data_IF_973619775290
#
_entry.id   IF_973619775290
#
_cell.length_a   1.000
_cell.length_b   1.000
_cell.length_c   1.000
_cell.angle_alpha   90.00
_cell.angle_beta   90.00
_cell.angle_gamma   90.00
#
_symmetry.space_group_name_H-M   'P 1'
#
loop_
_entity.id
_entity.type
_entity.pdbx_description
1 polymer ?
#
# COMPACT_ATOMS: atom_id res chain seq x y z
N UNK A 1 15.91 -21.58 -1.69
CA UNK A 1 16.76 -20.82 -0.85
C UNK A 1 16.44 -19.22 -1.11
N UNK A 2 16.77 -18.41 -2.33
CA UNK A 2 16.32 -17.25 -2.62
C UNK A 2 14.88 -17.18 -2.70
N UNK A 3 13.89 -17.64 -2.71
CA UNK A 3 12.00 -17.88 -2.76
C UNK A 3 11.90 -17.70 -1.27
N UNK A 4 12.56 -18.14 -0.08
CA UNK A 4 11.69 -18.11 1.29
C UNK A 4 12.59 -16.85 1.98
N UNK A 5 13.82 -16.58 1.22
CA UNK A 5 14.86 -15.22 2.20
C UNK A 5 13.81 -13.98 0.95
N UNK A 6 13.56 -13.97 -0.11
CA UNK A 6 12.58 -12.62 -0.45
C UNK A 6 11.42 -12.26 -0.04
N UNK A 7 10.48 -14.11 0.39
CA UNK A 7 8.89 -13.92 1.53
C UNK A 7 9.27 -13.28 2.75
N UNK A 8 10.37 -13.58 3.57
CA UNK A 8 10.91 -12.63 4.59
C UNK A 8 11.09 -11.51 4.51
N UNK A 9 11.93 -10.92 3.42
CA UNK A 9 12.21 -9.12 2.95
C UNK A 9 10.63 -8.77 2.68
N UNK A 10 9.76 -9.40 1.98
CA UNK A 10 8.61 -8.98 1.76
C UNK A 10 7.58 -8.40 3.06
N UNK A 11 7.65 -10.02 3.82
CA UNK A 11 6.84 -9.50 5.16
C UNK A 11 7.17 -8.25 5.85
N UNK A 12 8.74 -8.18 5.94
CA UNK A 12 9.12 -7.29 6.95
C UNK A 12 9.07 -5.65 6.22
N UNK A 13 9.13 -5.34 4.82
CA UNK A 13 8.83 -4.60 4.34
C UNK A 13 7.30 -4.19 4.37
N UNK A 14 6.40 -4.56 4.53
CA UNK A 14 4.76 -4.70 4.07
C UNK A 14 4.14 -4.43 5.21
N UNK A 15 4.34 -5.24 6.31
CA UNK A 15 4.28 -4.97 7.47
C UNK A 15 3.67 -4.46 8.44
N UNK A 16 5.01 -3.57 8.66
CA UNK A 16 5.45 -2.44 9.63
C UNK A 16 4.69 -0.97 8.95
N UNK A 17 4.98 -1.35 7.65
CA UNK A 17 4.48 0.05 7.25
C UNK A 17 2.78 0.33 6.57
N UNK A 18 2.32 -1.26 6.43
CA UNK A 18 0.82 -1.53 6.20
C UNK A 18 -0.23 -0.93 7.38
N UNK A 19 0.73 -1.30 8.81
CA UNK A 19 0.20 -0.85 10.28
C UNK A 19 0.04 0.51 10.10
N UNK A 20 1.20 1.55 9.90
CA UNK A 20 0.95 2.71 10.17
C UNK A 20 0.53 2.94 9.12
N UNK A 21 0.14 2.88 7.46
CA UNK A 21 -0.82 3.32 6.80
C UNK A 21 -2.40 2.61 7.49
N UNK A 22 -2.62 2.11 7.43
CA UNK A 22 -3.61 1.56 8.07
C UNK A 22 -4.64 2.13 9.42
N UNK A 23 -3.89 2.70 10.32
CA UNK A 23 -3.62 3.61 11.16
C UNK A 23 -4.47 4.84 10.62
N UNK A 24 -3.50 5.52 9.63
CA UNK A 24 -3.85 6.45 8.77
C UNK A 24 -4.89 7.12 8.23
N UNK A 25 -5.59 5.48 7.51
CA UNK A 25 -6.66 5.38 6.86
C UNK A 25 -7.72 5.31 7.76
N UNK A 26 -7.80 4.95 9.31
CA UNK A 26 -8.72 4.89 10.36
C UNK A 26 -8.95 6.21 10.82
N UNK A 27 -8.02 7.09 10.58
CA UNK A 27 -8.27 8.28 11.33
C UNK A 27 -8.90 8.96 10.26
N UNK A 28 -8.47 8.80 9.12
CA UNK A 28 -9.09 10.23 7.76
C UNK A 28 -10.38 9.70 7.63
N UNK A 29 -10.95 8.44 7.82
CA UNK A 29 -12.34 7.97 7.64
C UNK A 29 -13.06 8.36 9.06
N UNK A 30 -12.40 8.43 10.30
CA UNK A 30 -12.98 9.15 11.89
C UNK A 30 -13.51 10.45 11.31
N UNK A 31 -12.18 10.86 10.91
CA UNK A 31 -12.52 13.19 10.54
C UNK A 31 -13.50 13.13 9.89
N UNK A 32 -13.66 11.95 8.51
CA UNK A 32 -14.86 12.15 7.71
C UNK A 32 -16.31 12.20 8.21
N UNK A 33 -16.41 11.24 9.06
CA UNK A 33 -17.78 10.80 9.79
C UNK A 33 -17.71 12.01 10.88
N UNK A 34 -16.68 12.33 11.44
CA UNK A 34 -17.12 13.85 12.76
C UNK A 34 -17.17 14.53 12.03
N UNK A 35 -16.63 15.49 10.72
CA UNK A 35 -16.76 16.95 10.68
C UNK A 35 -17.88 16.68 9.43
N UNK A 36 -18.79 15.61 8.65
CA UNK A 36 -20.03 15.80 8.23
C UNK A 36 -20.12 16.60 6.73
N UNK A 37 -18.90 17.52 6.65
CA UNK A 37 -19.44 18.41 5.91
C UNK A 37 -18.97 17.99 4.64
N UNK A 38 -20.16 18.44 3.92
CA UNK A 38 -20.18 17.80 2.06
C UNK A 38 -19.47 18.29 1.70
N UNK A 39 -18.07 18.34 1.82
CA UNK A 39 -17.23 19.29 1.14
C UNK A 39 -16.53 17.53 -0.17
N UNK A 40 -16.98 17.86 -1.19
CA UNK A 40 -16.26 16.95 -2.71
C UNK A 40 -14.31 16.24 -2.18
N UNK A 41 -13.84 17.70 -1.58
CA UNK A 41 -12.30 17.26 -1.22
C UNK A 41 -11.91 16.10 -0.29
N UNK A 42 -12.94 15.95 0.83
CA UNK A 42 -13.11 15.16 1.60
C UNK A 42 -13.42 13.68 1.22
N UNK A 43 -14.62 13.95 0.34
CA UNK A 43 -15.42 12.46 0.00
C UNK A 43 -14.29 11.64 -0.95
N UNK A 44 -13.78 12.86 -1.59
CA UNK A 44 -12.27 12.16 -2.45
C UNK A 44 -11.03 11.62 -1.46
N UNK A 45 -10.81 12.32 -0.51
CA UNK A 45 -10.15 11.56 0.50
C UNK A 45 -10.46 10.42 1.41
N UNK A 46 -11.38 9.97 1.70
CA UNK A 46 -12.38 8.82 2.11
C UNK A 46 -11.95 8.05 0.72
N UNK A 47 -12.17 8.26 -0.39
CA UNK A 47 -12.18 6.91 -1.75
C UNK A 47 -10.36 6.73 -1.60
N UNK A 48 -9.76 7.55 -1.94
CA UNK A 48 -8.26 7.75 -1.29
C UNK A 48 -7.79 6.59 -0.41
N UNK A 49 -8.49 6.80 1.00
CA UNK A 49 -8.18 5.97 2.01
C UNK A 49 -8.55 4.57 2.30
N UNK A 50 -10.10 4.24 1.41
CA UNK A 50 -10.63 3.10 1.17
C UNK A 50 -9.43 2.24 -0.03
N UNK A 51 -9.22 2.62 -0.87
CA UNK A 51 -8.57 2.47 -1.75
C UNK A 51 -7.41 1.85 -1.46
N UNK A 52 -6.29 2.77 -0.72
CA UNK A 52 -5.27 2.28 0.49
C UNK A 52 -5.37 1.60 0.83
N UNK A 53 -6.33 1.17 1.89
CA UNK A 53 -7.06 -0.21 3.16
C UNK A 53 -7.24 -1.01 2.11
N UNK A 54 -7.70 -1.13 0.73
CA UNK A 54 -7.99 -2.39 0.22
C UNK A 54 -6.78 -3.12 -0.13
N UNK A 55 -5.95 -1.71 -1.14
CA UNK A 55 -4.57 -1.95 -1.77
C UNK A 55 -3.76 -3.07 -0.64
N UNK A 56 -3.32 -2.20 0.30
CA UNK A 56 -2.51 -2.88 1.73
C UNK A 56 -2.84 -4.08 2.19
N UNK A 57 -4.43 -4.42 1.96
CA UNK A 57 -4.81 -5.85 2.38
C UNK A 57 -4.28 -6.80 1.27
N UNK A 58 -4.22 -6.43 0.27
CA UNK A 58 -4.10 -7.41 -0.80
C UNK A 58 -2.68 -7.17 -1.28
N UNK A 59 -1.81 -6.37 -0.52
CA UNK A 59 -0.33 -6.68 -0.62
C UNK A 59 0.21 -7.51 0.80
N UNK A 60 -0.33 -7.23 1.99
CA UNK A 60 -0.26 -7.97 3.04
C UNK A 60 -0.79 -9.71 2.74
N UNK A 61 -1.87 -10.39 1.88
CA UNK A 61 -2.07 -11.65 1.37
C UNK A 61 -1.26 -11.65 -0.04
N UNK A 62 -0.61 -10.89 -0.71
CA UNK A 62 0.10 -11.12 -1.33
C UNK A 62 1.57 -11.89 -0.90
N UNK A 63 2.06 -11.07 0.34
CA UNK A 63 3.18 -11.04 0.92
C UNK A 63 2.97 -12.61 1.46
N UNK A 64 1.91 -13.05 1.85
CA UNK A 64 1.44 -14.15 2.43
C UNK A 64 1.87 -16.02 0.65
N UNK A 65 0.36 -15.21 0.50
CA UNK A 65 0.85 -16.16 -1.22
C UNK A 65 2.26 -16.54 -1.73
N UNK A 66 3.31 -15.73 -1.62
CA UNK A 66 4.47 -15.51 -2.41
C UNK A 66 4.91 -16.79 -2.38
N UNK A 67 5.12 -17.31 -3.74
CA UNK A 67 5.59 -17.08 -5.27
C UNK A 67 4.53 -16.99 -5.82
N UNK A 68 3.22 -17.51 -5.05
CA UNK A 68 1.91 -17.76 -6.17
C UNK A 68 1.18 -16.70 -5.52
N UNK A 69 1.51 -15.35 -6.63
CA UNK A 69 1.20 -14.20 -6.75
C UNK A 69 0.64 -14.18 -8.36
N UNK A 70 -0.76 -13.03 -8.53
CA UNK A 70 -1.67 -13.25 -9.88
C UNK A 70 -1.54 -11.63 -9.99
N UNK A 71 -1.13 -11.64 -11.37
CA UNK A 71 -1.22 -10.26 -11.93
C UNK A 71 -1.94 -8.70 -11.19
N UNK A 72 -3.49 -9.46 -10.89
CA UNK A 72 -4.58 -8.61 -10.40
C UNK A 72 -4.21 -8.04 -8.79
N UNK A 73 -3.22 -9.21 -7.98
CA UNK A 73 -2.55 -8.55 -7.15
C UNK A 73 -1.67 -7.42 -6.94
N UNK A 74 -0.16 -7.23 -8.26
CA UNK A 74 0.69 -6.59 -8.51
C UNK A 74 -0.41 -5.51 -8.91
N UNK A 75 -1.23 -5.43 -9.95
CA UNK A 75 -2.13 -4.59 -9.99
C UNK A 75 -2.28 -3.35 -9.25
N UNK A 76 -3.48 -3.91 -8.03
CA UNK A 76 -3.99 -3.36 -6.96
C UNK A 76 -2.76 -2.96 -5.99
N UNK A 77 -1.63 -3.81 -6.19
CA UNK A 77 -0.41 -2.80 -4.86
C UNK A 77 0.14 -1.71 -5.63
N UNK A 78 -0.05 -1.60 -6.83
CA UNK A 78 0.74 -0.66 -7.71
C UNK A 78 -0.24 1.28 -7.74
N UNK A 79 -1.80 0.02 -7.66
CA UNK A 79 -2.49 1.50 -7.50
C UNK A 79 -2.63 1.97 -5.70
N UNK A 80 -2.23 1.54 -5.42
CA UNK A 80 -2.28 1.75 -4.17
C UNK A 80 -1.20 2.38 -3.39
N UNK A 81 -0.14 1.98 -4.13
CA UNK A 81 0.99 3.02 -4.42
C UNK A 81 1.20 4.08 -4.88
N UNK A 82 0.25 4.12 -5.93
CA UNK A 82 0.07 5.58 -6.67
C UNK A 82 -0.65 6.39 -5.58
N UNK A 83 -1.84 5.96 -5.09
CA UNK A 83 -2.80 6.50 -3.96
C UNK A 83 -1.99 7.28 -3.35
N UNK A 84 -1.04 6.35 -2.61
CA UNK A 84 -0.23 6.73 -1.18
C UNK A 84 0.73 7.63 -1.43
N UNK A 85 1.17 8.00 -2.92
CA UNK A 85 2.24 9.08 -3.42
C UNK A 85 1.68 10.49 -3.84
N UNK A 86 0.41 10.15 -3.90
CA UNK A 86 -0.95 11.36 -4.47
C UNK A 86 -0.79 11.86 -3.04
N UNK A 87 -1.43 11.26 -2.13
CA UNK A 87 -1.86 11.73 -0.39
C UNK A 87 -0.03 12.32 0.40
N UNK A 88 0.87 12.20 -0.22
CA UNK A 88 1.76 12.34 0.30
C UNK A 88 1.92 13.62 0.02
N UNK A 89 1.80 13.75 -1.58
CA UNK A 89 2.06 15.16 -2.50
C UNK A 89 1.18 16.00 -1.68
N UNK A 90 0.09 16.00 -1.21
CA UNK A 90 -0.90 16.67 -1.20
C UNK A 90 -0.68 16.83 0.40
N UNK A 91 0.23 16.61 1.20
CA UNK A 91 0.87 17.08 2.04
C UNK A 91 -0.04 16.64 3.42
N UNK A 92 -0.65 15.59 3.25
CA UNK A 92 -1.86 15.52 3.94
C UNK A 92 -1.22 14.80 5.23
N UNK A 93 -0.28 13.80 4.96
CA UNK A 93 0.77 13.52 6.31
C UNK A 93 2.28 13.26 5.79
N UNK A 94 3.01 14.68 6.64
CA UNK A 94 4.20 14.84 5.99
C UNK A 94 4.92 14.24 7.13
N UNK A 95 4.93 13.16 8.06
CA UNK A 95 5.14 12.80 9.02
C UNK A 95 6.73 11.57 8.10
N UNK A 96 7.84 12.24 9.00
CA UNK A 96 9.21 11.18 8.37
C UNK A 96 9.14 9.89 8.12
N UNK A 97 8.28 9.63 9.10
CA UNK A 97 8.08 7.42 9.61
C UNK A 97 7.13 7.49 8.39
N UNK A 98 6.18 7.99 8.04
CA UNK A 98 5.06 7.47 6.95
C UNK A 98 5.79 7.77 5.72
N UNK A 99 6.62 8.77 5.45
CA UNK A 99 7.06 9.00 4.37
C UNK A 99 8.39 7.55 4.12
N UNK A 100 8.80 6.84 5.03
CA UNK A 100 9.89 6.11 5.22
C UNK A 100 8.92 4.55 4.55
N UNK A 101 7.78 4.61 5.40
CA UNK A 101 6.86 3.42 5.27
C UNK A 101 6.35 3.08 3.79
N UNK A 102 5.97 4.88 3.40
CA UNK A 102 5.67 4.72 2.24
C UNK A 102 6.66 4.04 0.87
N UNK A 103 7.91 4.67 1.35
CA UNK A 103 9.22 4.18 0.71
C UNK A 103 9.18 2.41 0.54
N UNK A 104 9.44 2.05 2.26
CA UNK A 104 9.29 0.80 2.19
C UNK A 104 8.17 -0.60 1.22
N UNK A 105 7.19 0.54 1.41
CA UNK A 105 5.94 -0.25 -0.13
C UNK A 105 6.45 -0.42 -1.22
N UNK A 106 7.23 0.85 -1.65
CA UNK A 106 6.97 1.36 -2.98
C UNK A 106 8.14 0.05 -3.25
N UNK A 107 8.93 0.21 -2.55
CA UNK A 107 10.62 -0.75 -2.85
C UNK A 107 9.87 -2.70 -2.95
N UNK A 108 9.07 -2.73 -2.27
CA UNK A 108 7.90 -3.99 -2.43
C UNK A 108 7.56 -4.20 -3.33
N UNK A 109 6.77 -3.21 -3.87
CA UNK A 109 5.80 -3.43 -5.01
C UNK A 109 6.92 -3.87 -6.34
N UNK A 110 7.93 -2.72 -6.18
CA UNK A 110 8.99 -3.03 -7.00
C UNK A 110 9.25 -4.48 -7.37
N UNK A 111 9.66 -4.67 -6.25
CA UNK A 111 10.77 -6.26 -6.34
C UNK A 111 9.44 -7.36 -6.49
N UNK A 112 7.90 -7.25 -6.05
CA UNK A 112 7.13 -8.25 -6.59
C UNK A 112 6.80 -8.35 -7.98
N UNK A 113 7.22 -6.78 -9.06
CA UNK A 113 6.81 -6.16 -10.25
C UNK A 113 8.05 -6.94 -11.10
N UNK A 114 9.15 -6.66 -10.59
CA UNK A 114 10.73 -7.50 -11.27
C UNK A 114 10.17 -9.00 -11.08
N UNK A 115 9.92 -9.52 -10.06
CA UNK A 115 9.88 -10.91 -9.90
C UNK A 115 8.63 -10.99 -10.62
N UNK A 116 7.40 -10.42 -10.75
CA UNK A 116 6.69 -10.89 -11.88
C UNK A 116 6.76 -11.31 -13.20
N UNK A 117 7.36 -10.42 -13.69
CA UNK A 117 8.39 -9.88 -15.01
C UNK A 117 8.95 -10.80 -15.31
N UNK A 118 9.82 -11.12 -14.54
CA UNK A 118 11.33 -12.12 -14.47
C UNK A 118 10.59 -13.50 -14.92
N UNK A 119 9.44 -13.93 -14.16
CA UNK A 119 9.32 -15.54 -14.28
C UNK A 119 7.95 -15.29 -15.56
N UNK A 120 6.96 -14.79 -15.74
CA UNK A 120 5.97 -14.38 -16.90
C UNK A 120 6.61 -14.97 -18.26
N UNK A 121 8.22 -14.70 -18.56
CA UNK A 121 8.84 -14.62 -19.64
C UNK A 121 9.46 -16.28 -19.54
N UNK A 122 9.01 -17.10 -19.18
CA UNK A 122 8.93 -18.79 -18.62
C UNK A 122 8.16 -19.48 -18.98
#
# INVERSE_FOLDING_TARGET
MKVVLLKYVLRVLIWPASFGWFGVSLISVFVYLRDLDTNFTALISLLAALIGLISLLVMSVAALRYPNVSLSHVLISQMGCGVLGYVMYVGVFSEPLLVLSGLSLLIAVCILTLDHLFNSDK
#
